data_IF_550925436791
#
_entry.id   IF_550925436791
#
_cell.length_a   1.000
_cell.length_b   1.000
_cell.length_c   1.000
_cell.angle_alpha   90.00
_cell.angle_beta   90.00
_cell.angle_gamma   90.00
#
_symmetry.space_group_name_H-M   'P 1'
#
loop_
_entity.id
_entity.type
_entity.pdbx_description
1 polymer ?
#
# COMPACT_ATOMS: atom_id res chain seq x y z
N UNK A 1 -49.99 -22.47 -38.47
CA UNK A 1 -49.59 -22.33 -37.16
C UNK A 1 -48.05 -22.72 -36.83
N UNK A 2 -46.90 -22.05 -37.01
CA UNK A 2 -45.54 -23.16 -37.28
C UNK A 2 -45.29 -23.00 -35.41
N UNK A 3 -45.20 -24.29 -35.16
CA UNK A 3 -45.01 -24.07 -34.05
C UNK A 3 -43.42 -24.33 -34.10
N UNK A 4 -42.83 -23.10 -33.15
CA UNK A 4 -41.40 -22.90 -32.53
C UNK A 4 -41.05 -24.23 -31.71
N UNK A 5 -40.23 -24.80 -31.75
CA UNK A 5 -39.55 -25.98 -31.36
C UNK A 5 -38.35 -25.57 -29.57
N UNK A 6 -39.73 -25.11 -28.36
CA UNK A 6 -39.19 -24.70 -27.50
C UNK A 6 -37.63 -24.64 -27.43
N UNK A 7 -36.32 -24.21 -27.33
CA UNK A 7 -35.17 -24.49 -27.26
C UNK A 7 -34.95 -24.55 -25.99
N UNK A 8 -35.20 -25.77 -25.34
CA UNK A 8 -34.63 -26.04 -23.71
C UNK A 8 -33.27 -26.42 -24.01
N UNK A 9 -32.39 -24.92 -23.71
CA UNK A 9 -31.50 -25.02 -23.55
C UNK A 9 -30.98 -25.35 -22.00
N UNK A 10 -30.79 -26.70 -22.07
CA UNK A 10 -30.40 -27.44 -20.31
C UNK A 10 -29.10 -26.31 -19.94
N UNK A 11 -29.27 -25.82 -18.76
CA UNK A 11 -28.76 -24.49 -18.30
C UNK A 11 -27.76 -25.60 -17.28
N UNK A 12 -26.65 -25.83 -17.61
CA UNK A 12 -26.15 -26.15 -17.05
C UNK A 12 -25.01 -25.24 -15.87
N UNK A 13 -24.81 -25.54 -14.54
CA UNK A 13 -23.98 -24.32 -13.40
C UNK A 13 -22.72 -24.13 -14.01
N UNK A 14 -22.05 -24.52 -14.70
CA UNK A 14 -20.92 -23.95 -15.43
C UNK A 14 -21.38 -22.78 -16.41
N UNK A 15 -22.41 -22.87 -17.41
CA UNK A 15 -22.94 -21.85 -17.97
C UNK A 15 -23.34 -20.53 -17.20
N UNK A 16 -23.71 -21.19 -16.27
CA UNK A 16 -24.71 -20.20 -15.26
C UNK A 16 -23.41 -19.04 -14.51
N UNK A 17 -22.29 -20.01 -13.96
CA UNK A 17 -21.17 -19.21 -13.43
C UNK A 17 -20.64 -18.43 -14.35
N UNK A 18 -20.17 -19.16 -15.87
CA UNK A 18 -19.87 -18.22 -16.99
C UNK A 18 -20.45 -16.72 -17.15
N UNK A 19 -21.83 -16.63 -16.78
CA UNK A 19 -22.69 -15.64 -17.09
C UNK A 19 -22.24 -14.69 -16.03
N UNK A 20 -22.32 -15.03 -14.79
CA UNK A 20 -21.92 -14.40 -13.34
C UNK A 20 -21.26 -13.57 -13.66
N UNK A 21 -19.66 -14.28 -14.23
CA UNK A 21 -18.29 -13.80 -14.23
C UNK A 21 -18.26 -12.58 -15.22
N UNK A 22 -19.13 -12.73 -16.75
CA UNK A 22 -19.16 -11.60 -17.69
C UNK A 22 -20.12 -10.70 -16.76
N UNK A 23 -21.40 -10.92 -16.44
CA UNK A 23 -22.13 -9.80 -15.74
C UNK A 23 -21.14 -8.99 -14.28
N UNK A 24 -20.47 -9.62 -13.75
CA UNK A 24 -19.61 -9.20 -12.80
C UNK A 24 -18.78 -8.30 -13.29
N UNK A 25 -17.94 -8.83 -14.21
CA UNK A 25 -16.68 -7.69 -14.30
C UNK A 25 -17.35 -6.41 -15.62
N UNK A 26 -18.50 -7.07 -16.01
CA UNK A 26 -19.08 -5.63 -16.55
C UNK A 26 -19.45 -4.78 -15.43
N UNK A 27 -20.33 -4.96 -14.17
CA UNK A 27 -20.85 -4.01 -13.48
C UNK A 27 -19.45 -3.68 -12.64
N UNK A 28 -18.02 -4.08 -12.56
CA UNK A 28 -16.97 -3.90 -11.83
C UNK A 28 -16.10 -2.62 -13.26
N UNK A 29 -16.36 -3.02 -14.12
CA UNK A 29 -15.81 -1.99 -14.96
C UNK A 29 -16.51 -0.88 -15.07
N UNK A 30 -18.03 -0.89 -14.51
CA UNK A 30 -18.83 0.31 -14.68
C UNK A 30 -18.05 0.66 -13.22
N UNK A 31 -17.14 0.91 -12.61
CA UNK A 31 -16.98 1.37 -11.70
C UNK A 31 -17.96 0.74 -10.05
N UNK A 32 -18.82 -0.44 -10.44
CA UNK A 32 -19.54 -0.80 -9.32
C UNK A 32 -18.88 -1.99 -8.57
N UNK A 33 -19.71 -2.31 -7.60
CA UNK A 33 -19.49 -3.39 -6.14
C UNK A 33 -19.31 -4.79 -6.82
N UNK A 34 -19.09 -5.44 -6.29
CA UNK A 34 -18.76 -7.19 -6.79
C UNK A 34 -20.18 -7.20 -6.09
N UNK A 35 -20.65 -8.30 -6.84
CA UNK A 35 -22.50 -9.18 -6.88
C UNK A 35 -22.48 -9.71 -5.45
N UNK A 36 -21.49 -9.78 -4.56
CA UNK A 36 -21.12 -10.48 -3.14
C UNK A 36 -21.95 -9.17 -2.62
N UNK A 37 -21.79 -7.95 -2.73
CA UNK A 37 -22.47 -6.90 -1.67
C UNK A 37 -23.31 -6.13 -2.74
N UNK A 38 -23.92 -7.30 -3.50
CA UNK A 38 -25.29 -6.54 -4.40
C UNK A 38 -26.51 -7.64 -3.71
N UNK A 39 -26.15 -8.77 -2.61
CA UNK A 39 -26.55 -9.99 -2.27
C UNK A 39 -26.54 -10.94 -3.69
N UNK A 40 -26.34 -10.75 -4.48
CA UNK A 40 -26.35 -11.84 -6.00
C UNK A 40 -25.60 -13.12 -5.70
N UNK A 41 -25.46 -14.32 -6.28
CA UNK A 41 -24.89 -15.54 -5.90
C UNK A 41 -23.70 -14.87 -6.74
N UNK A 42 -22.37 -15.73 -6.07
CA UNK A 42 -21.22 -14.62 -6.36
C UNK A 42 -20.64 -16.28 -7.58
N UNK A 43 -19.96 -15.35 -8.57
CA UNK A 43 -19.45 -16.49 -9.62
C UNK A 43 -18.05 -17.10 -8.67
N UNK A 44 -18.00 -18.45 -9.01
CA UNK A 44 -17.03 -19.76 -8.20
C UNK A 44 -15.79 -18.87 -9.27
N UNK A 45 -14.59 -18.12 -9.29
CA UNK A 45 -13.27 -18.08 -9.65
C UNK A 45 -12.37 -18.56 -9.19
N UNK A 46 -11.18 -18.98 -9.92
CA UNK A 46 -9.84 -19.42 -9.57
C UNK A 46 -9.41 -18.17 -8.86
N UNK A 47 -8.46 -18.32 -7.90
CA UNK A 47 -7.97 -16.86 -7.13
C UNK A 47 -6.76 -16.00 -8.64
N UNK A 48 -6.50 -16.41 -9.08
CA UNK A 48 -6.04 -15.75 -10.02
C UNK A 48 -7.04 -14.82 -11.54
N UNK A 49 -7.79 -15.54 -11.44
CA UNK A 49 -8.90 -14.37 -11.73
C UNK A 49 -9.73 -13.15 -11.40
N UNK A 50 -9.40 -13.21 -10.09
CA UNK A 50 -10.01 -12.00 -8.95
C UNK A 50 -9.01 -11.18 -9.48
N UNK A 51 -7.41 -11.30 -9.28
CA UNK A 51 -6.31 -10.68 -9.94
C UNK A 51 -6.42 -9.95 -11.02
N UNK A 52 -6.33 -10.99 -11.77
CA UNK A 52 -6.85 -10.38 -13.16
C UNK A 52 -8.12 -8.94 -13.24
N UNK A 53 -9.26 -9.33 -12.38
CA UNK A 53 -9.84 -8.27 -12.55
C UNK A 53 -9.99 -6.83 -11.45
N UNK A 54 -9.24 -7.64 -10.58
CA UNK A 54 -8.74 -5.79 -10.14
C UNK A 54 -7.77 -4.95 -11.35
N UNK A 55 -6.84 -6.01 -11.27
CA UNK A 55 -5.81 -4.98 -12.73
C UNK A 55 -6.54 -4.45 -13.37
N UNK A 56 -7.96 -4.97 -14.08
CA UNK A 56 -8.24 -4.95 -15.32
C UNK A 56 -8.83 -3.65 -15.04
N UNK A 57 -9.73 -3.59 -13.78
CA UNK A 57 -10.39 -2.25 -13.28
C UNK A 57 -9.79 -1.16 -13.07
N UNK A 58 -8.49 -1.35 -12.50
CA UNK A 58 -7.30 -0.40 -12.31
C UNK A 58 -6.27 0.48 -13.57
N UNK A 59 -7.01 -0.60 -14.98
CA UNK A 59 -5.69 -0.50 -16.19
C UNK A 59 -7.15 0.18 -17.11
N UNK A 60 -8.26 -0.27 -17.13
CA UNK A 60 -9.35 -0.43 -18.18
C UNK A 60 -9.74 1.05 -18.65
N UNK A 61 -8.81 2.28 -18.27
CA UNK A 61 -9.05 3.34 -18.79
C UNK A 61 -9.42 3.98 -20.64
N UNK A 62 -10.18 4.81 -20.62
CA UNK A 62 -10.41 5.15 -21.96
C UNK A 62 -8.95 6.02 -22.21
N UNK A 63 -8.24 5.77 -22.51
CA UNK A 63 -6.89 6.82 -22.95
C UNK A 63 -7.09 7.96 -23.83
N UNK A 64 -8.07 7.64 -25.21
CA UNK A 64 -8.19 8.97 -25.25
C UNK A 64 -9.63 10.28 -25.09
N UNK A 65 -10.46 9.87 -23.94
CA UNK A 65 -10.94 10.23 -23.34
C UNK A 65 -10.12 11.24 -22.17
N UNK A 66 -9.32 10.67 -21.72
CA UNK A 66 -7.89 10.83 -20.58
C UNK A 66 -7.38 11.99 -21.46
N UNK A 67 -6.88 11.63 -22.88
CA UNK A 67 -6.08 12.80 -23.16
C UNK A 67 -6.94 13.66 -24.13
N UNK A 68 -7.71 14.03 -24.09
CA UNK A 68 -8.48 14.91 -24.08
C UNK A 68 -8.77 15.71 -23.03
N UNK A 69 -9.12 14.89 -22.28
CA UNK A 69 -9.52 15.38 -20.73
C UNK A 69 -7.93 16.36 -20.46
N UNK A 70 -6.89 15.68 -20.40
CA UNK A 70 -5.65 16.48 -19.89
C UNK A 70 -5.67 17.87 -20.98
N UNK A 71 -5.49 17.28 -22.24
CA UNK A 71 -5.18 18.57 -23.38
C UNK A 71 -6.16 19.58 -22.82
N UNK A 72 -7.62 19.70 -22.40
CA UNK A 72 -8.25 20.48 -22.14
C UNK A 72 -8.05 21.58 -20.48
N UNK A 73 -7.61 20.90 -19.51
CA UNK A 73 -7.73 21.23 -18.28
C UNK A 73 -5.83 21.66 -18.04
N UNK A 74 -4.98 20.78 -18.43
CA UNK A 74 -3.73 21.35 -18.07
C UNK A 74 -3.37 22.57 -18.03
N UNK A 75 -3.41 23.66 -18.63
CA UNK A 75 -3.51 24.91 -19.51
C UNK A 75 -4.36 25.52 -18.00
N UNK A 76 -5.64 25.10 -17.62
CA UNK A 76 -6.13 25.99 -16.66
C UNK A 76 -5.39 25.97 -15.13
N UNK A 77 -4.48 25.22 -14.80
CA UNK A 77 -4.05 25.21 -13.86
C UNK A 77 -3.20 26.66 -13.20
N UNK A 78 -2.91 27.50 -12.18
CA UNK A 78 -2.91 28.15 -11.93
C UNK A 78 -1.54 28.01 -11.36
N UNK A 79 -0.72 28.81 -10.87
CA UNK A 79 0.66 28.66 -10.82
C UNK A 79 1.38 27.78 -9.89
N UNK A 80 0.18 28.27 -8.57
CA UNK A 80 0.49 26.91 -7.87
C UNK A 80 0.13 25.50 -7.79
N UNK A 81 -1.06 25.43 -8.44
CA UNK A 81 -1.61 24.16 -8.64
C UNK A 81 -0.16 23.42 -9.78
N UNK A 82 0.36 24.52 -10.37
CA UNK A 82 0.84 23.55 -11.40
C UNK A 82 2.04 23.15 -11.17
N UNK A 83 2.38 24.16 -10.00
CA UNK A 83 4.00 23.58 -9.19
C UNK A 83 3.23 22.71 -8.56
N UNK A 84 2.53 21.99 -7.67
CA UNK A 84 2.25 21.18 -7.15
C UNK A 84 2.34 19.97 -7.87
N UNK A 85 1.39 20.11 -9.08
CA UNK A 85 1.12 18.71 -9.92
C UNK A 85 2.14 18.29 -10.79
N UNK A 86 3.36 19.06 -11.33
CA UNK A 86 4.73 19.20 -11.75
C UNK A 86 5.39 18.23 -10.80
N UNK A 87 5.58 19.12 -9.30
CA UNK A 87 6.64 17.95 -8.44
C UNK A 87 5.93 16.51 -8.30
N UNK A 88 4.56 16.64 -8.58
CA UNK A 88 3.80 14.87 -8.23
C UNK A 88 4.57 14.09 -9.43
N UNK A 89 4.29 14.75 -10.44
CA UNK A 89 4.57 13.89 -11.97
C UNK A 89 6.41 13.54 -12.10
N UNK A 90 6.93 14.51 -11.55
CA UNK A 90 8.44 14.23 -11.23
C UNK A 90 8.51 12.86 -10.58
N UNK A 91 7.61 12.87 -9.17
CA UNK A 91 8.15 11.72 -8.40
C UNK A 91 7.45 10.72 -8.71
N UNK A 92 6.34 10.72 -9.70
CA UNK A 92 5.76 9.42 -10.05
C UNK A 92 6.88 9.04 -11.14
N UNK A 93 7.42 9.46 -12.14
CA UNK A 93 8.38 9.24 -13.07
C UNK A 93 9.63 8.51 -12.32
N UNK A 94 10.31 9.37 -11.10
CA UNK A 94 11.35 8.41 -10.25
C UNK A 94 11.05 7.67 -9.65
N UNK A 95 9.79 6.28 -9.72
CA UNK A 95 9.26 5.59 -9.23
C UNK A 95 10.26 5.31 -7.88
N UNK A 96 10.35 5.65 -6.64
CA UNK A 96 10.77 5.94 -5.56
C UNK A 96 10.45 5.07 -4.72
N UNK A 97 9.59 4.15 -5.29
CA UNK A 97 8.68 3.10 -4.07
C UNK A 97 9.56 1.46 -4.01
N UNK A 98 11.34 2.03 -5.00
CA UNK A 98 12.01 0.28 -4.35
C UNK A 98 13.59 0.91 -4.26
N UNK A 99 13.85 2.16 -4.00
CA UNK A 99 15.43 3.13 -4.02
C UNK A 99 16.84 2.20 -3.30
N UNK A 100 16.55 1.20 -3.03
CA UNK A 100 17.55 0.24 -2.22
C UNK A 100 17.42 0.72 -0.93
N UNK A 101 16.83 1.69 -0.45
CA UNK A 101 17.24 2.34 1.09
C UNK A 101 17.16 1.38 2.39
N UNK A 102 16.29 0.62 2.18
CA UNK A 102 16.44 -0.93 3.07
C UNK A 102 17.74 -1.37 2.86
N UNK A 103 18.32 -1.65 1.99
CA UNK A 103 19.36 -2.67 1.55
C UNK A 103 20.86 -1.46 2.09
N UNK A 104 20.65 0.10 1.70
CA UNK A 104 22.14 0.57 2.31
C UNK A 104 21.62 0.91 3.46
N UNK A 105 20.75 0.96 4.63
CA UNK A 105 20.40 1.09 5.62
C UNK A 105 20.84 0.29 6.28
N UNK A 106 20.37 -1.35 5.98
CA UNK A 106 20.86 -2.75 5.94
C UNK A 106 22.66 -3.08 5.57
N UNK A 107 22.87 -2.59 5.44
CA UNK A 107 24.57 -2.54 5.12
C UNK A 107 25.25 -1.40 5.88
N UNK A 108 24.84 -0.50 5.91
CA UNK A 108 25.12 0.53 7.54
C UNK A 108 25.26 0.31 8.60
N UNK A 109 23.91 -0.85 8.74
CA UNK A 109 23.72 -1.28 9.85
C UNK A 109 24.91 -2.46 10.49
N UNK A 110 25.03 -3.20 9.28
CA UNK A 110 26.28 -4.38 9.29
C UNK A 110 27.46 -4.11 9.31
N UNK A 111 27.62 -2.84 9.19
CA UNK A 111 29.05 -2.40 8.54
C UNK A 111 29.51 -1.88 10.20
N UNK A 112 28.62 -1.09 11.06
CA UNK A 112 28.68 -0.87 12.43
C UNK A 112 28.70 -2.18 13.43
N UNK A 113 27.79 -3.02 13.43
CA UNK A 113 28.06 -4.28 13.84
C UNK A 113 29.00 -5.31 14.21
N UNK A 114 29.65 -4.84 12.56
CA UNK A 114 30.75 -5.88 12.30
C UNK A 114 32.21 -5.67 13.05
N UNK A 115 32.13 -4.02 13.36
CA UNK A 115 32.88 -3.39 14.21
C UNK A 115 32.77 -3.67 15.69
N UNK A 116 31.53 -4.78 16.24
CA UNK A 116 31.58 -4.69 17.62
C UNK A 116 31.08 -3.74 18.13
N UNK A 117 30.22 -2.81 17.28
CA UNK A 117 29.56 -1.50 18.07
C UNK A 117 28.09 -1.71 18.25
N UNK A 118 27.30 -0.94 18.90
CA UNK A 118 25.91 -0.81 19.40
C UNK A 118 24.97 -0.09 18.15
N UNK A 119 24.58 -0.53 17.06
CA UNK A 119 23.55 -0.05 15.94
C UNK A 119 21.93 -0.35 16.01
N UNK A 120 21.10 0.43 16.10
CA UNK A 120 19.81 0.43 16.95
C UNK A 120 19.04 0.60 15.13
N UNK A 121 18.45 -0.65 14.62
CA UNK A 121 17.56 -0.39 13.62
C UNK A 121 15.64 -0.04 14.06
N UNK A 122 15.35 1.08 13.80
CA UNK A 122 14.21 1.10 14.04
C UNK A 122 13.08 1.33 12.94
N UNK A 123 11.66 1.12 12.88
CA UNK A 123 10.54 1.57 12.15
C UNK A 123 9.23 2.08 12.18
N UNK A 124 8.68 2.74 11.91
CA UNK A 124 7.34 3.26 12.30
C UNK A 124 6.35 2.04 11.89
N UNK A 125 6.17 0.92 11.44
CA UNK A 125 5.23 -0.13 11.04
C UNK A 125 6.34 -1.34 11.55
N UNK A 126 5.41 -2.20 11.55
CA UNK A 126 5.81 -3.70 12.34
C UNK A 126 6.89 -4.40 11.01
N UNK A 127 6.35 -3.92 9.94
CA UNK A 127 6.84 -4.94 9.02
C UNK A 127 8.05 -3.71 7.93
N UNK A 128 7.94 -2.63 8.42
CA UNK A 128 9.36 -2.35 8.17
C UNK A 128 10.45 -2.16 8.77
N UNK A 129 9.87 -2.73 10.66
CA UNK A 129 11.12 -3.24 10.89
C UNK A 129 11.21 -5.21 10.58
N UNK A 130 10.49 -5.70 9.99
CA UNK A 130 11.33 -6.81 10.02
C UNK A 130 12.42 -6.96 8.15
N UNK A 131 12.36 -5.84 7.91
CA UNK A 131 12.66 -5.51 6.82
C UNK A 131 14.14 -4.93 6.68
N UNK A 132 14.57 -4.78 8.51
CA UNK A 132 15.72 -3.92 9.03
C UNK A 132 16.46 -5.39 9.29
N UNK A 133 17.80 -5.43 9.43
CA UNK A 133 17.97 -6.60 10.25
C UNK A 133 18.63 -6.06 11.71
N UNK A 134 17.96 -6.90 12.14
CA UNK A 134 17.48 -6.93 13.83
C UNK A 134 16.39 -5.60 14.41
N UNK A 135 15.59 -5.35 13.31
CA UNK A 135 14.72 -4.13 13.52
C UNK A 135 13.66 -4.07 14.31
N UNK A 136 13.25 -3.36 14.70
CA UNK A 136 11.66 -3.23 16.10
C UNK A 136 10.87 -1.68 15.62
N UNK A 137 10.14 -1.86 15.87
CA UNK A 137 8.97 -0.47 16.21
C UNK A 137 9.60 0.55 16.99
N UNK A 138 9.43 1.48 16.65
CA UNK A 138 9.72 2.88 17.38
C UNK A 138 8.99 2.35 19.09
N UNK A 139 7.65 2.07 18.75
CA UNK A 139 6.87 2.27 19.93
C UNK A 139 7.37 1.39 20.80
N UNK A 140 8.03 0.13 20.58
CA UNK A 140 8.73 -0.84 21.46
C UNK A 140 10.10 -0.45 22.03
N UNK A 141 10.96 0.18 21.05
CA UNK A 141 12.42 0.51 21.11
C UNK A 141 12.72 1.54 21.86
N UNK A 142 11.45 2.78 21.41
CA UNK A 142 11.62 3.97 22.44
C UNK A 142 10.71 3.90 23.61
N UNK A 143 10.04 2.89 23.65
CA UNK A 143 8.54 2.94 24.94
C UNK A 143 7.82 4.00 24.81
N UNK A 144 7.58 4.27 23.68
CA UNK A 144 6.40 5.59 23.43
C UNK A 144 5.22 5.26 23.52
N UNK A 145 4.98 6.45 24.61
CA UNK A 145 3.26 6.20 24.54
C UNK A 145 2.28 6.12 23.65
N UNK A 146 1.44 5.63 23.69
CA UNK A 146 0.08 4.77 22.85
C UNK A 146 -0.75 5.93 22.87
N UNK A 147 -1.31 6.98 24.23
CA UNK A 147 -2.10 7.79 24.00
C UNK A 147 -1.65 9.21 24.30
N UNK A 148 -1.72 9.88 23.51
CA UNK A 148 -1.54 11.17 23.39
C UNK A 148 -2.32 12.08 24.23
N UNK A 149 -2.37 12.29 25.53
CA UNK A 149 -2.98 13.38 26.60
C UNK A 149 -2.23 14.46 26.27
N UNK A 150 -3.26 15.51 26.20
CA UNK A 150 -3.26 16.98 25.65
C UNK A 150 -1.93 17.82 26.58
N UNK A 151 -1.95 16.95 28.00
CA UNK A 151 -0.96 17.97 29.11
C UNK A 151 0.38 17.42 29.60
N UNK A 152 0.82 16.34 29.18
CA UNK A 152 2.37 15.79 29.74
C UNK A 152 2.84 15.61 28.67
N UNK A 153 4.54 16.17 29.04
CA UNK A 153 5.56 15.85 28.13
C UNK A 153 5.59 14.37 27.80
N UNK A 154 5.13 14.24 25.95
CA UNK A 154 5.33 13.26 25.62
C UNK A 154 7.30 12.60 25.74
N UNK A 155 7.28 11.93 26.78
CA UNK A 155 9.14 11.61 26.97
C UNK A 155 8.98 10.01 26.51
N UNK A 156 9.87 9.70 26.09
CA UNK A 156 10.09 8.16 26.17
C UNK A 156 10.51 7.34 27.30
N UNK A 157 9.86 6.60 27.40
CA UNK A 157 9.66 5.85 29.16
C UNK A 157 10.30 4.95 29.54
N UNK A 158 11.76 5.53 28.76
CA UNK A 158 13.28 4.75 29.51
C UNK A 158 13.51 5.47 30.63
N UNK A 159 13.50 4.56 31.97
CA UNK A 159 13.86 4.90 33.18
C UNK A 159 15.73 4.96 33.27
N UNK A 160 16.32 5.95 33.90
CA UNK A 160 17.65 5.54 33.94
C UNK A 160 18.30 4.52 34.56
N UNK A 161 19.36 3.79 34.33
CA UNK A 161 20.30 2.32 34.92
C UNK A 161 18.95 0.85 34.09
N UNK A 162 18.21 1.32 33.45
CA UNK A 162 17.63 -0.22 32.84
C UNK A 162 18.94 -0.54 31.58
N UNK A 163 18.33 -1.56 31.16
CA UNK A 163 19.46 -2.40 30.02
C UNK A 163 19.15 -1.25 28.92
N UNK A 164 18.06 -1.34 28.21
CA UNK A 164 17.04 -0.18 27.18
C UNK A 164 18.23 1.35 27.82
N UNK A 165 18.50 1.93 28.54
CA UNK A 165 18.63 2.65 28.61
C UNK A 165 20.42 3.29 28.46
N UNK A 166 21.44 1.99 28.83
CA UNK A 166 22.30 1.27 28.76
C UNK A 166 22.90 1.49 27.21
N UNK A 167 22.25 0.87 26.57
CA UNK A 167 22.06 0.16 25.28
C UNK A 167 22.14 2.10 24.23
N UNK A 168 21.20 2.33 24.70
CA UNK A 168 21.15 3.99 24.01
C UNK A 168 22.17 4.65 24.18
N UNK A 169 22.73 4.27 25.70
CA UNK A 169 23.85 5.69 25.62
C UNK A 169 25.37 5.30 25.16
N UNK A 170 25.76 3.63 24.69
CA UNK A 170 26.55 3.29 24.06
C UNK A 170 26.15 2.97 22.67
N UNK A 171 24.95 3.48 21.93
CA UNK A 171 24.82 3.08 20.77
C UNK A 171 25.74 4.66 19.93
N UNK A 172 26.23 3.79 18.53
CA UNK A 172 27.10 4.35 18.02
C UNK A 172 26.56 5.52 16.66
N UNK A 173 25.21 4.17 16.53
CA UNK A 173 23.77 4.53 15.38
C UNK A 173 22.90 4.41 15.40
N UNK A 174 21.91 5.04 15.12
CA UNK A 174 20.51 4.88 15.14
C UNK A 174 19.87 4.80 13.50
N UNK A 175 19.33 4.37 13.30
CA UNK A 175 18.60 4.59 12.41
C UNK A 175 16.89 4.26 12.08
N UNK A 176 16.19 5.29 11.76
CA UNK A 176 14.50 5.12 11.69
C UNK A 176 13.79 5.07 10.45
N UNK A 177 13.39 3.65 9.78
CA UNK A 177 12.66 3.74 8.78
C UNK A 177 11.12 4.05 9.13
N UNK A 178 10.33 5.15 7.87
CA UNK A 178 9.20 5.20 7.67
C UNK A 178 9.19 6.20 8.81
N UNK A 179 10.23 7.31 9.44
CA UNK A 179 9.93 8.21 10.26
C UNK A 179 8.09 9.33 9.80
N UNK A 180 8.18 9.55 8.88
CA UNK A 180 6.94 10.14 8.62
C UNK A 180 5.78 9.55 8.87
N UNK A 181 5.45 7.92 9.18
CA UNK A 181 4.10 7.45 9.63
C UNK A 181 4.38 7.57 11.20
N UNK A 182 4.98 7.85 11.65
CA UNK A 182 5.21 7.81 13.33
C UNK A 182 4.49 9.22 13.32
N UNK A 183 3.19 9.10 13.70
CA UNK A 183 1.99 10.03 14.01
C UNK A 183 1.87 10.14 15.89
#
# INVERSE_FOLDING_TARGET
RRQNPGMNLDYTPDMFNQALIIIESKVLEMGGKELEKLELQTPQRNSGDRLNSTMLRETSYDVKELDAYITANEPLLVPDQRAAYNAILTQIEKKTGGTGKTFVINLLLAKIRHQSKIAIAVASSGIAATLLHGGRTAHSTLKLPLKFLENQTHLCSITKGTGEAKVLQECEFIVWDECIMAH
#
